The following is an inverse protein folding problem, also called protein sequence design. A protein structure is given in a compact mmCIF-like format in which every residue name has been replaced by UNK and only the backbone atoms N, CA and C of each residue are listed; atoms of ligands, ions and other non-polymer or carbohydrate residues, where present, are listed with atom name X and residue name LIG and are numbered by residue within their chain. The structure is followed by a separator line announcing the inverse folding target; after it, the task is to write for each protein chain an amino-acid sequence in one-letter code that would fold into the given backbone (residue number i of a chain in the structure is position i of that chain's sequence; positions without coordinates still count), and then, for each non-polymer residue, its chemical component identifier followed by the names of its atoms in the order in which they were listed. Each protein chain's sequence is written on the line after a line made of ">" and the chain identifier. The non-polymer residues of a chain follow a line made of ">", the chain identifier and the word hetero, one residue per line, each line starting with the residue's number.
data_IF_631811178114
#
_entry.id   IF_631811178114
#
_cell.length_a   1.000
_cell.length_b   1.000
_cell.length_c   1.000
_cell.angle_alpha   90.00
_cell.angle_beta   90.00
_cell.angle_gamma   90.00
#
_symmetry.space_group_name_H-M   'P 1'
#
loop_
_entity.id
_entity.type
_entity.pdbx_description
1 polymer ?
#
# COMPACT_ATOMS: atom_id res chain seq x y z
N UNK A 1 4.28 5.37 11.70
CA UNK A 1 3.97 4.72 10.09
C UNK A 1 5.00 4.49 9.50
N UNK A 2 5.35 3.57 9.06
CA UNK A 2 7.01 3.46 8.86
C UNK A 2 7.36 4.35 7.17
N UNK A 3 6.24 5.22 6.64
CA UNK A 3 6.74 6.29 5.89
C UNK A 3 7.06 7.39 6.50
N UNK A 4 7.06 8.18 7.77
CA UNK A 4 7.19 8.25 9.02
C UNK A 4 9.11 8.61 9.69
N UNK A 5 8.98 7.30 9.59
CA UNK A 5 10.09 6.77 10.01
C UNK A 5 11.18 6.79 8.53
N UNK A 6 10.74 6.96 7.42
CA UNK A 6 11.77 6.63 6.77
C UNK A 6 12.22 5.25 6.30
N UNK A 7 11.55 4.06 6.40
CA UNK A 7 11.69 3.00 6.18
C UNK A 7 11.22 2.04 5.02
N UNK A 8 11.35 2.73 4.21
CA UNK A 8 10.34 2.50 3.15
C UNK A 8 10.35 1.34 2.62
N UNK A 9 11.69 0.00 2.41
CA UNK A 9 11.95 -1.23 2.20
C UNK A 9 10.96 -1.88 2.92
N UNK A 10 10.46 -1.69 4.55
CA UNK A 10 9.32 -2.20 5.16
C UNK A 10 7.59 -1.72 4.78
N UNK A 11 8.01 -0.71 4.60
CA UNK A 11 6.55 0.21 4.35
C UNK A 11 5.72 -0.03 3.03
N UNK A 12 6.86 -0.59 1.64
CA UNK A 12 6.57 -1.58 0.70
C UNK A 12 6.21 -2.70 0.60
N UNK A 13 6.72 -3.46 2.09
CA UNK A 13 6.41 -4.61 2.11
C UNK A 13 5.08 -5.30 3.00
N UNK A 14 4.81 -4.13 3.77
CA UNK A 14 3.21 -4.20 4.31
C UNK A 14 2.53 -3.77 3.51
N UNK A 15 2.67 -2.57 2.47
CA UNK A 15 1.74 -1.89 1.85
C UNK A 15 1.32 -2.90 0.43
N UNK A 16 1.89 -3.52 -0.52
CA UNK A 16 2.39 -4.06 -1.32
C UNK A 16 1.24 -5.72 -0.99
N UNK A 17 1.74 -6.26 0.53
CA UNK A 17 0.36 -7.62 0.94
C UNK A 17 -0.52 -7.06 1.27
N UNK A 18 -1.03 -6.13 1.69
CA UNK A 18 -2.55 -4.73 1.89
C UNK A 18 -3.17 -4.93 0.47
N UNK A 19 -2.44 -4.60 -0.55
CA UNK A 19 -2.93 -4.85 -1.87
C UNK A 19 -3.76 -6.05 -2.31
N UNK A 20 -2.52 -7.14 -2.21
CA UNK A 20 -2.78 -8.66 -2.54
C UNK A 20 -3.82 -8.97 -1.75
N UNK A 21 -3.96 -8.75 -0.22
CA UNK A 21 -4.98 -9.36 0.75
C UNK A 21 -6.55 -8.18 -0.07
N UNK A 22 -6.39 -6.66 0.05
CA UNK A 22 -7.36 -6.18 -0.85
C UNK A 22 -7.98 -6.09 -2.09
N UNK A 23 -7.30 -6.80 -3.15
CA UNK A 23 -7.78 -7.51 -4.35
C UNK A 23 -7.91 -9.26 -4.29
N UNK A 24 -8.18 -9.64 -3.45
CA UNK A 24 -8.84 -11.12 -3.13
C UNK A 24 -9.84 -10.62 -2.37
N UNK A 25 -10.42 -10.01 -1.59
CA UNK A 25 -11.38 -9.49 -0.63
C UNK A 25 -12.37 -8.77 -1.15
N UNK A 26 -11.73 -7.68 -1.80
CA UNK A 26 -12.82 -6.59 -1.42
C UNK A 26 -13.16 -6.10 -3.51
N UNK A 27 -14.17 -6.05 -3.74
CA UNK A 27 -14.55 -5.17 -5.06
C UNK A 27 -13.08 -4.39 -5.78
N UNK A 28 -13.07 -4.10 -6.67
CA UNK A 28 -11.95 -3.37 -6.98
C UNK A 28 -12.19 -1.99 -7.53
N UNK A 29 -13.61 -1.34 -6.89
CA UNK A 29 -14.62 -0.15 -6.66
C UNK A 29 -14.35 -0.15 -5.30
N UNK A 30 -14.18 -0.78 -3.86
CA UNK A 30 -13.95 -0.60 -2.71
C UNK A 30 -12.56 0.60 -2.43
N UNK A 31 -13.34 1.46 -1.55
CA UNK A 31 -11.91 3.41 -1.71
C UNK A 31 -10.93 2.61 -0.55
N UNK A 32 -10.83 1.45 0.24
CA UNK A 32 -9.90 0.98 0.36
C UNK A 32 -8.71 0.24 -0.28
N UNK A 33 -9.21 -0.27 -1.40
CA UNK A 33 -8.84 -0.73 -2.20
C UNK A 33 -7.67 0.08 -3.16
N UNK A 34 -8.55 1.32 -3.47
CA UNK A 34 -8.23 2.61 -4.38
C UNK A 34 -6.99 2.81 -3.08
N UNK A 35 -7.35 3.55 -1.54
CA UNK A 35 -5.96 4.23 -0.72
C UNK A 35 -5.11 3.43 -0.76
N UNK A 36 -5.11 1.49 -0.55
CA UNK A 36 -3.74 0.76 -0.44
C UNK A 36 -3.03 1.29 -1.95
N UNK A 37 -3.54 0.78 -3.33
CA UNK A 37 -2.99 1.50 -4.08
C UNK A 37 -2.12 2.63 -4.63
N UNK A 38 -3.21 3.96 -4.27
CA UNK A 38 -2.28 5.25 -3.93
C UNK A 38 -1.09 5.38 -2.36
N UNK A 39 -0.95 4.48 -1.63
CA UNK A 39 -0.47 4.48 -0.40
C UNK A 39 0.87 3.93 -1.22
N UNK A 40 0.81 2.55 -2.47
CA UNK A 40 1.78 1.89 -2.94
C UNK A 40 2.81 2.51 -3.85
N UNK A 41 1.71 3.36 -4.14
CA UNK A 41 2.51 4.59 -5.33
C UNK A 41 3.11 5.78 -4.63
N UNK A 42 2.73 6.24 -3.82
CA UNK A 42 3.64 6.98 -3.06
C UNK A 42 4.64 6.64 -2.11
N UNK A 43 4.70 5.41 -1.97
CA UNK A 43 5.41 4.63 -1.31
C UNK A 43 7.09 4.59 -2.27
N UNK A 44 6.65 3.94 -3.19
CA UNK A 44 7.36 3.76 -4.59
C UNK A 44 7.91 5.05 -5.10
N UNK A 45 7.58 6.05 -5.10
CA UNK A 45 8.23 7.74 -5.29
C UNK A 45 8.80 7.89 -4.62
N UNK A 46 9.03 7.32 -3.06
CA UNK A 46 10.14 8.02 -2.46
C UNK A 46 11.32 7.29 -2.09
N UNK A 47 11.18 5.72 -2.85
CA UNK A 47 12.48 4.51 -2.74
C UNK A 47 13.39 5.15 -3.56
#
# INVERSE_FOLDING_TARGET
>A
LYLATRKYSMAMKNIQQAVEIAQEKLPSTHPHFLEYKETFEKIRMKM
#
